data_IF_505898187958
#
_entry.id   IF_505898187958
#
_cell.length_a   1.000
_cell.length_b   1.000
_cell.length_c   1.000
_cell.angle_alpha   90.00
_cell.angle_beta   90.00
_cell.angle_gamma   90.00
#
_symmetry.space_group_name_H-M   'P 1'
#
loop_
_entity.id
_entity.type
_entity.pdbx_description
1 polymer ?
#
# COMPACT_ATOMS: atom_id res chain seq x y z
N UNK A 1 17.07 -4.69 75.71
CA UNK A 1 18.35 -3.18 75.75
C UNK A 1 18.07 -2.60 74.80
N UNK A 2 17.42 -0.70 75.00
CA UNK A 2 17.51 -0.60 73.74
C UNK A 2 19.19 0.30 73.07
N UNK A 3 18.75 0.52 71.79
CA UNK A 3 19.77 1.82 71.13
C UNK A 3 19.77 1.94 69.79
N UNK A 4 18.85 3.06 69.22
CA UNK A 4 19.58 3.68 67.86
C UNK A 4 20.36 3.36 67.33
N UNK A 5 20.85 3.53 65.88
CA UNK A 5 21.53 4.60 65.34
C UNK A 5 21.42 4.19 63.81
N UNK A 6 20.73 5.32 63.43
CA UNK A 6 20.27 5.91 61.64
C UNK A 6 22.03 6.79 61.58
N UNK A 7 22.44 6.32 60.41
CA UNK A 7 22.92 7.88 59.63
C UNK A 7 24.30 6.99 58.77
N UNK A 8 24.07 6.85 57.57
CA UNK A 8 25.24 7.61 56.34
C UNK A 8 24.64 6.52 55.11
N UNK A 9 24.12 7.00 54.33
CA UNK A 9 23.75 8.07 53.67
C UNK A 9 25.27 7.99 52.56
N UNK A 10 25.05 7.93 51.14
CA UNK A 10 25.81 7.65 50.37
C UNK A 10 26.57 6.09 49.56
N UNK A 11 26.54 6.34 48.64
CA UNK A 11 27.06 5.30 47.41
C UNK A 11 25.83 4.13 46.98
N UNK A 12 24.70 4.23 46.21
CA UNK A 12 25.15 3.74 45.17
C UNK A 12 24.25 3.95 43.80
N UNK A 13 24.45 5.49 43.19
CA UNK A 13 24.51 6.42 42.04
C UNK A 13 24.76 5.15 41.29
N UNK A 14 23.87 3.64 40.16
CA UNK A 14 24.08 3.06 39.46
C UNK A 14 22.59 2.53 39.28
N UNK A 15 21.74 3.41 38.84
CA UNK A 15 20.27 2.98 38.04
C UNK A 15 20.91 3.29 36.82
N UNK A 16 21.96 2.40 36.36
CA UNK A 16 21.45 1.56 34.90
C UNK A 16 20.40 2.00 34.24
N UNK A 17 21.25 2.80 32.78
CA UNK A 17 20.20 2.91 31.91
C UNK A 17 19.06 3.47 31.32
N UNK A 18 19.04 4.48 30.84
CA UNK A 18 18.50 4.78 29.95
C UNK A 18 17.50 3.73 29.00
N UNK A 19 16.34 3.74 29.26
CA UNK A 19 14.72 3.30 28.19
C UNK A 19 14.35 4.33 28.14
N UNK A 20 15.78 5.06 27.10
CA UNK A 20 14.82 5.36 26.22
C UNK A 20 14.54 4.72 24.52
N UNK A 21 13.07 4.54 24.52
CA UNK A 21 12.71 3.72 24.00
C UNK A 21 11.48 3.24 24.09
N UNK A 22 10.12 3.63 24.04
CA UNK A 22 9.75 3.46 22.72
C UNK A 22 8.71 4.82 22.25
N UNK A 23 9.16 5.26 21.33
CA UNK A 23 8.31 6.18 20.83
C UNK A 23 7.84 5.10 19.81
N UNK A 24 6.77 4.80 20.05
CA UNK A 24 5.67 4.28 19.35
C UNK A 24 5.54 5.50 18.04
N UNK A 25 6.00 5.34 17.00
CA UNK A 25 5.79 6.45 15.91
C UNK A 25 4.61 5.39 15.67
N UNK A 26 3.77 6.21 15.96
CA UNK A 26 2.31 5.39 15.70
C UNK A 26 3.02 5.47 14.00
N UNK A 27 2.94 4.43 13.51
CA UNK A 27 2.85 4.09 11.91
C UNK A 27 1.18 4.25 11.77
N UNK A 28 0.97 5.36 11.20
CA UNK A 28 0.15 6.09 10.45
C UNK A 28 -0.39 4.44 9.36
N UNK A 29 -1.24 3.91 9.92
CA UNK A 29 -2.02 3.30 8.60
C UNK A 29 -2.07 3.34 7.34
N UNK A 30 -1.72 2.73 6.44
CA UNK A 30 -1.51 3.36 4.79
C UNK A 30 -2.67 3.31 4.42
N UNK A 31 -3.45 4.35 4.35
CA UNK A 31 -4.84 4.59 3.91
C UNK A 31 -4.72 4.66 2.63
N UNK A 32 -5.77 3.50 1.97
CA UNK A 32 -6.13 3.78 0.58
C UNK A 32 -7.05 4.58 0.39
N UNK A 33 -6.89 5.26 -0.25
CA UNK A 33 -8.22 6.87 -0.75
C UNK A 33 -8.67 6.44 -2.36
N UNK A 34 -10.14 5.79 -1.90
CA UNK A 34 -11.05 5.83 -3.11
C UNK A 34 -11.53 7.42 -3.57
N UNK A 35 -11.57 8.01 -4.61
CA UNK A 35 -12.30 9.44 -4.84
C UNK A 35 -12.15 10.53 -3.73
N UNK A 36 -10.74 10.34 -3.29
CA UNK A 36 -10.08 11.20 -1.87
C UNK A 36 -11.02 11.15 -0.92
N UNK A 37 -11.40 10.06 -0.61
CA UNK A 37 -12.14 9.48 0.56
C UNK A 37 -11.30 8.36 1.10
N UNK A 38 -10.76 8.09 2.46
CA UNK A 38 -10.67 6.64 2.82
C UNK A 38 -11.42 5.77 2.78
N UNK A 39 -11.07 4.51 2.33
CA UNK A 39 -11.79 3.61 2.09
C UNK A 39 -11.25 2.34 3.04
N UNK A 40 -12.24 1.94 3.05
CA UNK A 40 -12.59 0.39 3.98
C UNK A 40 -12.39 -0.72 3.15
N UNK A 41 -11.43 -1.37 3.01
CA UNK A 41 -10.86 -2.76 1.76
C UNK A 41 -12.10 -3.26 2.22
N UNK A 42 -12.85 -3.58 3.37
CA UNK A 42 -13.58 -5.10 3.44
C UNK A 42 -14.36 -4.58 2.45
N UNK A 43 -14.82 -3.41 2.76
CA UNK A 43 -16.21 -2.72 1.64
C UNK A 43 -16.17 -3.20 0.03
N UNK A 44 -17.27 -3.29 -0.09
CA UNK A 44 -17.19 -3.25 -2.23
C UNK A 44 -17.13 -1.45 -2.70
N UNK A 45 -16.66 -1.56 -3.63
CA UNK A 45 -16.50 -0.30 -4.37
C UNK A 45 -17.60 -0.37 -5.65
N UNK A 46 -18.67 0.45 -5.68
CA UNK A 46 -19.63 0.67 -6.31
C UNK A 46 -18.39 1.15 -8.24
N UNK A 47 -19.02 0.51 -9.07
CA UNK A 47 -18.03 0.85 -10.60
C UNK A 47 -18.43 1.95 -11.26
N UNK A 48 -19.50 2.40 -10.95
CA UNK A 48 -20.49 3.64 -11.64
C UNK A 48 -19.91 5.16 -10.80
N UNK A 49 -19.77 4.74 -9.74
CA UNK A 49 -18.90 5.51 -8.73
C UNK A 49 -17.42 5.87 -8.85
N UNK A 50 -16.90 4.83 -9.11
CA UNK A 50 -15.38 4.82 -9.21
C UNK A 50 -14.98 5.91 -10.01
N UNK A 51 -13.92 6.79 -9.36
CA UNK A 51 -12.98 7.55 -10.37
C UNK A 51 -11.76 7.52 -10.43
N UNK A 52 -10.79 7.70 -8.99
CA UNK A 52 -9.72 7.18 -8.87
C UNK A 52 -9.80 6.68 -7.59
N UNK A 53 -8.12 6.11 -7.60
CA UNK A 53 -7.58 5.76 -6.63
C UNK A 53 -6.13 6.50 -6.24
N UNK A 54 -6.03 6.81 -5.23
CA UNK A 54 -4.79 7.12 -4.62
C UNK A 54 -4.41 6.26 -3.63
N UNK A 55 -3.03 6.14 -3.23
CA UNK A 55 -2.01 5.16 -1.95
C UNK A 55 -1.10 6.69 -1.60
N UNK A 56 -0.56 6.13 -0.74
CA UNK A 56 -0.08 7.53 0.24
C UNK A 56 1.36 7.32 -0.50
N UNK A 57 1.86 8.83 -0.46
CA UNK A 57 2.95 8.91 -1.29
C UNK A 57 4.25 9.60 0.10
N UNK A 58 4.84 8.44 0.62
CA UNK A 58 5.94 8.79 1.86
C UNK A 58 7.13 9.83 0.95
N UNK A 59 7.53 10.97 1.74
CA UNK A 59 8.39 11.76 1.00
C UNK A 59 9.87 10.78 0.70
N UNK A 60 10.43 10.88 -0.38
CA UNK A 60 11.21 10.20 -0.82
C UNK A 60 10.93 8.74 -1.62
N UNK A 61 9.55 8.29 -1.93
CA UNK A 61 8.75 7.05 -2.04
C UNK A 61 8.87 6.59 -3.69
N UNK A 62 10.23 5.63 -3.77
CA UNK A 62 10.78 5.15 -4.84
C UNK A 62 9.88 3.21 -5.14
N UNK A 63 8.71 3.40 -4.22
CA UNK A 63 8.21 1.99 -4.60
C UNK A 63 7.55 1.89 -5.83
N UNK A 64 7.86 0.72 -6.08
CA UNK A 64 6.72 0.38 -7.25
C UNK A 64 5.82 0.09 -7.12
N UNK A 65 4.81 0.04 -8.38
CA UNK A 65 3.50 -0.11 -8.02
C UNK A 65 3.11 -1.34 -9.12
N UNK A 66 2.45 -2.20 -8.47
CA UNK A 66 1.50 -3.69 -9.64
C UNK A 66 0.13 -3.47 -9.30
N UNK A 67 -0.41 -3.00 -10.53
CA UNK A 67 -1.45 -2.99 -10.63
C UNK A 67 -2.19 -4.25 -11.34
N UNK A 68 -3.46 -5.33 -10.48
CA UNK A 68 -3.93 -6.27 -10.85
C UNK A 68 -5.30 -6.15 -11.46
N UNK A 69 -6.28 -6.29 -12.54
CA UNK A 69 -7.40 -6.45 -12.61
C UNK A 69 -7.72 -8.00 -12.56
N UNK A 70 -8.48 -8.49 -11.60
CA UNK A 70 -8.74 -10.04 -11.29
C UNK A 70 -10.23 -10.34 -11.44
N UNK A 71 -10.69 -11.19 -12.60
CA UNK A 71 -11.74 -11.91 -12.72
C UNK A 71 -11.57 -13.52 -11.73
N UNK A 72 -12.62 -13.58 -11.26
CA UNK A 72 -12.14 -14.39 -10.62
C UNK A 72 -11.41 -15.32 -9.99
N UNK A 73 -10.21 -16.16 -10.32
CA UNK A 73 -9.29 -16.27 -10.17
C UNK A 73 -7.68 -15.83 -11.10
N UNK A 74 -8.20 -15.44 -12.21
CA UNK A 74 -6.94 -15.35 -13.21
C UNK A 74 -7.36 -13.44 -13.27
N UNK A 75 -5.76 -13.44 -13.14
CA UNK A 75 -5.21 -11.38 -13.91
C UNK A 75 -5.73 -11.62 -15.04
N UNK A 76 -6.49 -10.40 -15.59
CA UNK A 76 -6.78 -10.43 -17.06
C UNK A 76 -6.44 -8.98 -17.41
N UNK A 77 -6.18 -7.68 -16.12
CA UNK A 77 -5.54 -7.32 -16.99
C UNK A 77 -4.38 -6.70 -15.70
N UNK A 78 -2.92 -6.17 -16.33
CA UNK A 78 -2.01 -6.26 -15.43
C UNK A 78 -1.28 -4.31 -15.66
N UNK A 79 -1.27 -3.66 -14.88
CA UNK A 79 -0.16 -2.69 -15.10
C UNK A 79 0.71 -2.54 -14.40
N UNK A 80 1.99 -1.75 -14.60
CA UNK A 80 3.15 -1.25 -13.50
C UNK A 80 3.33 0.21 -13.58
N UNK A 81 3.69 0.88 -12.30
CA UNK A 81 4.24 2.18 -12.59
C UNK A 81 5.49 1.86 -11.36
N UNK A 82 6.53 2.77 -11.59
CA UNK A 82 7.70 2.86 -11.41
C UNK A 82 8.07 3.41 -9.95
N UNK A 83 6.93 4.44 -9.67
CA UNK A 83 6.25 4.79 -8.37
C UNK A 83 4.92 5.10 -7.99
N UNK A 84 4.89 5.31 -6.98
CA UNK A 84 3.46 5.56 -6.26
C UNK A 84 3.53 7.01 -6.66
N UNK A 85 3.78 7.92 -6.90
CA UNK A 85 3.35 9.37 -7.66
C UNK A 85 2.71 8.88 -9.25
N UNK A 86 3.66 8.23 -9.65
CA UNK A 86 3.35 7.83 -11.15
C UNK A 86 1.56 6.97 -11.01
N UNK A 87 1.39 6.01 -10.13
CA UNK A 87 -0.07 5.57 -10.09
C UNK A 87 -0.51 6.31 -9.79
N UNK A 88 -0.20 7.43 -8.63
CA UNK A 88 -2.02 8.39 -8.17
C UNK A 88 -2.26 9.40 -9.50
N UNK A 89 -0.70 9.73 -10.15
CA UNK A 89 -1.00 10.31 -11.52
C UNK A 89 -2.30 9.68 -12.85
N UNK A 90 -2.40 8.18 -12.34
CA UNK A 90 -2.84 7.64 -13.74
C UNK A 90 -4.48 7.67 -13.67
N UNK A 91 -4.97 7.81 -15.21
CA UNK A 91 -6.42 7.48 -14.97
C UNK A 91 -6.41 6.01 -15.13
N UNK A 92 -7.01 5.52 -13.67
CA UNK A 92 -7.43 3.69 -13.44
C UNK A 92 -8.77 3.97 -14.41
N UNK A 93 -10.04 5.08 -14.04
CA UNK A 93 -11.15 4.56 -15.01
C UNK A 93 -10.97 4.14 -16.29
N UNK A 94 -9.94 4.92 -17.21
CA UNK A 94 -10.05 5.06 -18.32
C UNK A 94 -9.12 3.42 -18.83
N UNK A 95 -8.50 3.05 -18.05
CA UNK A 95 -7.65 1.38 -18.51
C UNK A 95 -9.02 0.61 -17.90
N UNK A 96 -9.80 0.53 -16.41
CA UNK A 96 -10.67 -0.16 -16.12
C UNK A 96 -11.69 -0.65 -17.61
N UNK A 97 -11.50 0.74 -18.33
CA UNK A 97 -12.69 0.72 -19.89
C UNK A 97 -11.68 0.63 -20.83
N UNK A 98 -10.35 -0.62 -21.17
CA UNK A 98 -10.47 -0.64 -22.23
C UNK A 98 -9.03 0.14 -23.04
N UNK A 99 -8.96 1.48 -22.05
CA UNK A 99 -7.62 2.14 -22.77
C UNK A 99 -6.26 1.54 -22.38
N UNK A 100 -5.50 1.14 -23.82
CA UNK A 100 -4.45 0.58 -23.46
C UNK A 100 -3.36 0.64 -22.47
N UNK A 101 -2.84 0.35 -22.35
CA UNK A 101 -1.31 0.62 -21.24
C UNK A 101 -0.69 1.54 -21.75
N UNK A 102 -0.26 2.80 -21.05
CA UNK A 102 0.28 3.85 -21.06
C UNK A 102 1.82 3.98 -21.50
N UNK A 103 2.64 2.58 -21.44
CA UNK A 103 3.78 2.53 -21.80
C UNK A 103 4.20 1.30 -22.18
N UNK A 104 4.97 1.47 -23.29
CA UNK A 104 5.21 0.26 -24.32
C UNK A 104 6.42 -0.26 -23.47
N UNK A 105 7.37 0.38 -22.65
CA UNK A 105 8.55 -0.59 -22.72
C UNK A 105 7.56 -1.33 -21.52
N UNK A 106 6.92 -1.48 -20.15
CA UNK A 106 6.27 -2.11 -19.15
C UNK A 106 5.69 -3.78 -19.97
N UNK A 107 4.93 -2.90 -21.44
CA UNK A 107 4.37 -4.34 -22.25
C UNK A 107 5.43 -5.11 -22.48
N UNK A 108 6.53 -4.84 -23.21
CA UNK A 108 7.71 -5.74 -23.34
C UNK A 108 8.32 -6.86 -22.14
N UNK A 109 8.80 -5.45 -20.89
CA UNK A 109 9.43 -6.14 -19.87
C UNK A 109 9.18 -6.70 -18.78
N UNK A 110 7.03 -6.00 -18.50
CA UNK A 110 6.59 -6.46 -17.22
C UNK A 110 5.41 -7.23 -17.51
N UNK A 111 5.06 -7.38 -18.91
CA UNK A 111 3.72 -8.05 -19.57
C UNK A 111 2.60 -7.56 -18.79
N UNK A 112 2.85 -5.80 -18.95
CA UNK A 112 1.63 -4.85 -18.52
C UNK A 112 0.56 -5.29 -20.08
N UNK A 113 -0.47 -5.46 -19.08
CA UNK A 113 -1.73 -5.90 -20.26
C UNK A 113 -2.88 -5.34 -20.16
N UNK A 114 -3.71 -4.03 -20.99
CA UNK A 114 -4.62 -3.51 -20.77
C UNK A 114 -5.53 -4.63 -20.82
N UNK A 115 -6.77 -4.71 -19.61
CA UNK A 115 -8.38 -5.77 -19.86
C UNK A 115 -8.54 -5.39 -21.54
N UNK A 116 -9.13 -7.09 -21.66
CA UNK A 116 -9.45 -7.35 -23.00
C UNK A 116 -11.06 -7.00 -22.95
N UNK A 117 -11.53 -6.82 -21.88
CA UNK A 117 -13.08 -6.87 -21.87
C UNK A 117 -13.06 -5.71 -20.48
N UNK A 118 -14.15 -5.00 -20.54
CA UNK A 118 -14.36 -3.77 -19.53
C UNK A 118 -14.51 -4.65 -18.38
N UNK A 119 -13.86 -3.43 -16.53
CA UNK A 119 -14.34 -4.07 -15.89
C UNK A 119 -16.06 -4.49 -15.39
N UNK A 120 -16.33 -5.44 -14.43
CA UNK A 120 -17.49 -5.77 -14.06
C UNK A 120 -17.22 -5.76 -12.78
N UNK A 121 -18.92 -5.89 -12.53
CA UNK A 121 -19.50 -6.29 -11.00
C UNK A 121 -18.84 -7.26 -9.92
N UNK A 122 -17.87 -7.81 -9.60
CA UNK A 122 -17.57 -9.19 -8.84
C UNK A 122 -15.82 -9.35 -9.68
N UNK A 123 -15.49 -8.30 -9.94
CA UNK A 123 -14.20 -8.22 -10.45
C UNK A 123 -13.27 -7.19 -9.26
N UNK A 124 -12.08 -7.59 -9.43
CA UNK A 124 -10.99 -7.50 -8.23
C UNK A 124 -9.87 -6.63 -8.95
N UNK A 125 -9.56 -5.44 -7.84
CA UNK A 125 -8.66 -4.77 -8.05
C UNK A 125 -7.50 -4.90 -7.13
N UNK A 126 -6.45 -5.72 -7.31
CA UNK A 126 -4.96 -5.98 -6.34
C UNK A 126 -4.17 -4.45 -6.82
N UNK A 127 -3.53 -4.33 -5.73
CA UNK A 127 -2.66 -2.69 -5.66
C UNK A 127 -1.33 -4.01 -5.12
N UNK A 128 -0.48 -3.43 -5.58
CA UNK A 128 0.89 -4.03 -4.55
C UNK A 128 1.67 -3.32 -4.88
N UNK A 129 2.88 -2.89 -3.57
CA UNK A 129 3.53 -2.20 -3.31
C UNK A 129 4.91 -2.78 -3.10
N UNK A 130 5.82 -2.17 -3.83
CA UNK A 130 7.42 -3.57 -3.60
C UNK A 130 8.62 -2.30 -3.82
N UNK A 131 9.47 -2.58 -3.21
CA UNK A 131 10.89 -2.35 -3.10
C UNK A 131 11.33 -3.22 -4.22
N UNK A 132 12.01 -2.61 -5.35
CA UNK A 132 13.13 -2.75 -6.20
C UNK A 132 12.97 -3.89 -7.26
N UNK A 133 13.14 -3.66 -8.73
CA UNK A 133 13.19 -4.21 -9.80
C UNK A 133 13.30 -5.49 -10.33
N UNK A 134 13.77 -6.87 -9.16
CA UNK A 134 14.47 -7.86 -9.67
C UNK A 134 14.16 -8.60 -8.70
N UNK A 135 13.05 -9.72 -8.93
CA UNK A 135 12.38 -10.42 -7.96
C UNK A 135 13.22 -11.82 -8.36
N UNK A 136 13.89 -12.16 -7.33
CA UNK A 136 13.86 -13.67 -6.17
C UNK A 136 13.07 -13.81 -5.19
N UNK A 137 13.06 -12.46 -4.37
CA UNK A 137 12.48 -12.94 -3.15
C UNK A 137 11.26 -12.49 -3.18
N UNK A 138 10.00 -12.17 -3.42
CA UNK A 138 8.71 -11.53 -3.58
C UNK A 138 8.34 -10.61 -2.20
N UNK A 139 8.54 -9.92 -1.97
CA UNK A 139 8.02 -9.01 -0.58
C UNK A 139 7.50 -8.06 -0.63
N UNK A 140 6.10 -8.15 -1.43
CA UNK A 140 5.53 -6.54 -1.47
C UNK A 140 5.37 -6.06 -0.14
N UNK A 141 6.00 -5.14 0.19
CA UNK A 141 5.45 -4.48 1.71
C UNK A 141 4.12 -4.01 1.74
N UNK A 142 3.10 -4.36 0.93
CA UNK A 142 2.22 -3.82 1.17
C UNK A 142 1.26 -4.48 -0.16
N UNK A 143 -0.14 -4.48 0.10
CA UNK A 143 -1.06 -5.18 -1.02
C UNK A 143 -2.81 -4.46 -0.34
N UNK A 144 -3.23 -4.25 -1.54
CA UNK A 144 -4.23 -3.63 -1.24
C UNK A 144 -5.81 -4.31 -2.31
N UNK A 145 -6.62 -4.69 -1.41
CA UNK A 145 -7.47 -5.40 -2.48
C UNK A 145 -8.85 -5.27 -2.66
N UNK A 146 -9.30 -4.38 -3.22
CA UNK A 146 -10.27 -3.78 -3.55
C UNK A 146 -11.53 -4.19 -4.42
N UNK A 147 -12.84 -5.17 -3.79
CA UNK A 147 -13.41 -5.92 -4.76
C UNK A 147 -14.68 -4.77 -5.27
N UNK A 148 -14.88 -4.97 -6.71
CA UNK A 148 -15.88 -3.91 -7.74
C UNK A 148 -17.09 -4.43 -7.34
N UNK A 149 -18.12 -3.84 -6.99
CA UNK A 149 -19.78 -3.75 -7.04
C UNK A 149 -20.62 -3.41 -7.90
N UNK A 150 -21.57 -4.03 -8.19
CA UNK A 150 -22.56 -3.22 -8.76
C UNK A 150 -23.20 -1.93 -7.99
N UNK A 151 -23.80 -1.39 -8.92
CA UNK A 151 -24.09 0.23 -8.97
C UNK A 151 -25.43 0.32 -7.13
#
# INVERSE_FOLDING_TARGET
MCFTFRVALLLLAGIILSLAGSSAVAQSAAVVLVNGKEFDLEKCQKLSRFRTISLPVAANDSSHVELYLIRGRRPFGRNYFESVAEFNSYDLRAWLRLEKPTNAVYIREHGAIAPVTPARPGDRLLILLGKEANLADSKFAKAYNLQLCAD
#
